data_IF_865744503232
#
_entry.id   IF_865744503232
#
_cell.length_a   1.000
_cell.length_b   1.000
_cell.length_c   1.000
_cell.angle_alpha   90.00
_cell.angle_beta   90.00
_cell.angle_gamma   90.00
#
_symmetry.space_group_name_H-M   'P 1'
#
loop_
_entity.id
_entity.type
_entity.pdbx_description
1 polymer ?
#
# COMPACT_ATOMS: atom_id res chain seq x y z
N UNK A 1 -16.00 -1.46 -6.77
CA UNK A 1 -14.97 -2.73 -7.18
C UNK A 1 -14.96 -3.88 -6.53
N UNK A 2 -14.85 -4.47 -7.60
CA UNK A 2 -15.08 -6.32 -6.69
C UNK A 2 -13.92 -6.20 -5.43
N UNK A 3 -14.57 -7.01 -4.20
CA UNK A 3 -13.67 -7.47 -3.38
C UNK A 3 -13.75 -9.15 -3.03
N UNK A 4 -12.30 -9.62 -2.95
CA UNK A 4 -12.31 -11.11 -2.88
C UNK A 4 -11.82 -10.88 -1.53
N UNK A 5 -13.09 -11.88 -0.25
CA UNK A 5 -12.91 -12.14 0.77
C UNK A 5 -12.03 -13.12 0.92
N UNK A 6 -10.48 -12.91 1.67
CA UNK A 6 -9.57 -13.99 1.65
C UNK A 6 -9.74 -14.90 3.39
N UNK A 7 -9.98 -13.76 3.94
CA UNK A 7 -10.65 -14.15 5.65
C UNK A 7 -10.98 -12.85 6.36
N UNK A 8 -12.20 -13.37 7.29
CA UNK A 8 -12.90 -12.48 8.13
C UNK A 8 -11.52 -11.60 9.38
N UNK A 9 -12.07 -10.41 9.41
CA UNK A 9 -11.44 -9.36 10.18
C UNK A 9 -11.52 -9.39 11.65
N UNK A 10 -12.61 -10.36 12.06
CA UNK A 10 -12.48 -10.69 13.71
C UNK A 10 -11.65 -11.95 14.23
N UNK A 11 -10.39 -11.43 14.46
CA UNK A 11 -9.01 -12.26 14.46
C UNK A 11 -8.69 -11.48 15.94
N UNK A 12 -8.27 -12.58 15.92
CA UNK A 12 -6.66 -12.03 17.79
C UNK A 12 -5.40 -12.10 16.76
N UNK A 13 -4.58 -11.71 17.68
CA UNK A 13 -3.01 -11.38 17.13
C UNK A 13 -2.23 -12.24 16.71
N UNK A 14 -2.35 -13.53 17.13
CA UNK A 14 -1.84 -14.55 16.53
C UNK A 14 -2.37 -15.14 15.08
N UNK A 15 -3.77 -15.23 14.85
CA UNK A 15 -4.31 -15.53 13.84
C UNK A 15 -4.30 -14.52 12.58
N UNK A 16 -3.91 -13.17 12.92
CA UNK A 16 -3.75 -12.52 12.05
C UNK A 16 -2.10 -12.81 11.15
N UNK A 17 -1.33 -12.86 12.82
CA UNK A 17 0.24 -13.09 11.94
C UNK A 17 0.27 -14.39 11.15
N UNK A 18 -0.54 -15.45 11.45
CA UNK A 18 -0.61 -16.32 10.50
C UNK A 18 -1.36 -16.07 9.30
N UNK A 19 -2.54 -15.49 9.59
CA UNK A 19 -2.75 -14.97 8.05
C UNK A 19 -1.96 -14.03 7.11
N UNK A 20 -1.24 -13.10 7.48
CA UNK A 20 -0.12 -12.79 7.14
C UNK A 20 0.80 -13.52 6.12
N UNK A 21 1.03 -14.57 7.06
CA UNK A 21 2.49 -15.70 6.41
C UNK A 21 1.31 -16.45 5.42
N UNK A 22 0.45 -16.75 5.70
CA UNK A 22 -0.06 -17.40 4.17
C UNK A 22 -0.65 -16.56 3.47
N UNK A 23 -0.86 -15.53 3.24
CA UNK A 23 -1.35 -14.49 2.05
C UNK A 23 0.04 -14.32 1.68
N UNK A 24 1.05 -13.96 2.27
CA UNK A 24 2.44 -13.19 1.56
C UNK A 24 2.62 -14.18 0.46
N UNK A 25 2.69 -15.39 0.42
CA UNK A 25 2.80 -16.77 -0.64
C UNK A 25 2.25 -16.56 -2.05
N UNK A 26 0.71 -15.58 -1.86
CA UNK A 26 0.01 -14.89 -2.70
C UNK A 26 0.51 -14.02 -3.61
N UNK A 27 0.95 -13.17 -3.09
CA UNK A 27 1.94 -12.03 -3.19
C UNK A 27 2.41 -12.67 -4.75
N UNK A 28 2.03 -11.63 -6.19
CA UNK A 28 2.38 -11.82 -7.20
C UNK A 28 3.61 -10.40 -7.34
N UNK A 29 4.84 -10.55 -7.36
CA UNK A 29 5.88 -9.56 -7.53
C UNK A 29 5.96 -9.11 -9.09
N UNK A 30 5.91 -9.59 -10.09
CA UNK A 30 5.88 -9.58 -11.33
C UNK A 30 4.44 -9.03 -12.25
N UNK A 31 4.56 -7.78 -13.08
CA UNK A 31 3.76 -7.05 -14.10
C UNK A 31 3.52 -7.44 -15.37
N UNK A 32 2.91 -7.76 -15.84
CA UNK A 32 2.69 -6.89 -17.53
C UNK A 32 2.54 -5.95 -17.45
N UNK A 33 3.45 -5.54 -18.67
CA UNK A 33 2.85 -3.95 -19.37
C UNK A 33 1.95 -3.24 -18.81
N UNK A 34 2.45 -2.14 -17.86
CA UNK A 34 1.03 -1.79 -17.62
C UNK A 34 0.80 -0.02 -17.73
N UNK A 35 -0.06 0.04 -18.56
CA UNK A 35 -0.36 1.14 -18.75
C UNK A 35 -1.50 2.25 -18.02
N UNK A 36 -1.54 2.45 -17.16
CA UNK A 36 -2.69 2.99 -16.07
C UNK A 36 -3.19 4.59 -17.18
N UNK A 37 -4.47 4.19 -17.16
CA UNK A 37 -5.27 5.44 -17.54
C UNK A 37 -6.13 5.63 -16.28
N UNK A 38 -6.28 5.31 -15.66
CA UNK A 38 -6.77 5.82 -14.26
C UNK A 38 -5.93 4.56 -12.98
N UNK A 39 -5.69 5.88 -12.29
CA UNK A 39 -4.71 5.75 -10.80
C UNK A 39 -5.95 6.27 -9.90
N UNK A 40 -5.04 5.31 -8.55
CA UNK A 40 -6.12 5.41 -7.74
C UNK A 40 -5.35 5.74 -6.17
N UNK A 41 -5.13 7.07 -5.66
CA UNK A 41 -4.48 7.00 -3.98
C UNK A 41 -5.47 6.80 -2.98
N UNK A 42 -5.03 5.56 -2.13
CA UNK A 42 -5.81 5.58 -0.92
C UNK A 42 -4.42 6.07 0.32
N UNK A 43 -5.49 6.34 1.11
CA UNK A 43 -5.23 7.08 3.01
C UNK A 43 -6.71 6.73 3.75
N UNK A 44 -5.82 6.88 5.50
CA UNK A 44 -6.45 6.81 6.34
C UNK A 44 -6.13 7.97 6.94
N UNK A 45 -7.06 8.53 7.70
CA UNK A 45 -6.90 9.79 8.65
C UNK A 45 -6.36 8.86 10.51
N UNK A 46 -5.99 10.02 11.06
CA UNK A 46 -5.98 9.23 12.37
C UNK A 46 -7.63 9.50 12.65
N UNK A 47 -8.01 7.76 13.91
CA UNK A 47 -9.37 8.28 14.72
C UNK A 47 -9.67 9.82 15.49
N UNK A 48 -10.85 10.18 15.41
CA UNK A 48 -11.33 10.88 16.51
C UNK A 48 -11.16 10.50 17.67
N UNK A 49 -11.80 11.38 18.79
CA UNK A 49 -11.96 10.83 20.00
C UNK A 49 -12.74 10.20 20.50
N UNK A 50 -13.80 9.59 19.12
CA UNK A 50 -15.01 8.38 19.31
C UNK A 50 -14.14 7.00 18.73
N UNK A 51 -12.76 7.24 18.68
CA UNK A 51 -12.49 5.86 17.46
C UNK A 51 -12.43 5.72 16.14
N UNK A 52 -13.43 7.14 15.32
CA UNK A 52 -13.90 6.66 14.32
C UNK A 52 -12.93 7.33 13.27
N UNK A 53 -12.22 6.73 12.01
CA UNK A 53 -11.40 7.09 11.16
C UNK A 53 -11.76 6.65 9.75
N UNK A 54 -11.60 7.63 8.93
CA UNK A 54 -12.55 8.40 7.35
C UNK A 54 -10.82 8.01 6.72
N UNK A 55 -11.48 6.43 5.70
CA UNK A 55 -10.72 6.46 4.44
C UNK A 55 -10.96 7.08 3.53
N UNK A 56 -10.37 7.39 2.50
CA UNK A 56 -10.33 8.11 1.31
C UNK A 56 -9.88 6.96 -0.05
N UNK A 57 -10.50 6.94 -0.93
CA UNK A 57 -10.24 6.79 -2.58
C UNK A 57 -10.50 7.38 -3.65
N UNK A 58 -9.42 8.39 -3.99
CA UNK A 58 -9.24 9.50 -4.83
C UNK A 58 -9.01 8.86 -6.10
N UNK A 59 -9.68 8.69 -7.25
CA UNK A 59 -8.84 8.40 -8.70
C UNK A 59 -8.32 9.72 -9.38
N UNK A 60 -7.50 9.85 -9.84
CA UNK A 60 -6.97 10.50 -10.75
C UNK A 60 -7.01 9.86 -12.44
N UNK A 61 -7.17 10.57 -13.69
CA UNK A 61 -6.73 10.51 -14.80
C UNK A 61 -5.40 10.42 -14.89
N UNK A 62 -4.54 9.32 -15.79
CA UNK A 62 -3.22 9.77 -15.94
C UNK A 62 -2.87 9.96 -17.80
N UNK A 63 -2.00 10.60 -17.95
CA UNK A 63 -1.31 11.67 -17.23
C UNK A 63 -1.85 13.12 -16.92
N UNK A 64 -2.84 13.24 -17.19
CA UNK A 64 -2.71 14.87 -16.93
C UNK A 64 -3.46 15.05 -15.11
N UNK A 65 -3.61 13.54 -14.28
CA UNK A 65 -3.88 14.20 -13.16
C UNK A 65 -4.86 14.59 -12.52
N UNK A 66 -6.05 14.76 -13.41
CA UNK A 66 -7.45 15.41 -12.94
C UNK A 66 -8.06 14.35 -11.90
N UNK A 67 -9.21 14.94 -11.15
CA UNK A 67 -9.31 14.10 -10.07
C UNK A 67 -10.96 13.39 -11.10
N UNK A 68 -11.04 12.16 -11.07
CA UNK A 68 -12.32 11.84 -11.83
C UNK A 68 -13.24 11.75 -11.00
N UNK A 69 -12.77 10.79 -9.50
CA UNK A 69 -13.14 10.16 -8.23
C UNK A 69 -13.32 10.39 -7.19
N UNK A 70 -14.33 10.98 -6.20
CA UNK A 70 -13.76 10.48 -4.72
C UNK A 70 -14.66 9.96 -3.90
N UNK A 71 -13.99 9.01 -3.19
CA UNK A 71 -14.87 8.03 -2.04
C UNK A 71 -14.44 8.32 -1.05
N UNK A 72 -15.04 8.32 -0.04
CA UNK A 72 -14.80 8.32 1.44
C UNK A 72 -15.37 6.88 2.29
N UNK A 73 -15.25 6.17 3.04
CA UNK A 73 -15.81 5.65 4.17
C UNK A 73 -15.09 5.99 5.42
N UNK A 74 -15.92 5.68 6.60
CA UNK A 74 -15.47 5.63 7.86
C UNK A 74 -16.12 4.41 8.92
N UNK A 75 -15.11 4.24 9.33
CA UNK A 75 -15.34 2.95 10.14
C UNK A 75 -14.54 3.37 11.58
N UNK A 76 -15.23 2.33 13.28
CA UNK A 76 -14.71 2.50 14.28
C UNK A 76 -13.44 1.75 14.21
N UNK A 77 -12.56 1.96 14.61
CA UNK A 77 -11.13 1.25 14.52
C UNK A 77 -11.08 0.12 15.81
N UNK A 78 -11.50 -1.31 15.51
CA UNK A 78 -12.02 -2.06 16.51
C UNK A 78 -10.37 -2.85 16.72
N UNK A 79 -9.82 -3.20 16.17
CA UNK A 79 -8.63 -3.42 15.93
C UNK A 79 -7.12 -2.69 16.60
N UNK A 80 -6.45 -2.94 17.79
CA UNK A 80 -5.58 -2.26 18.47
C UNK A 80 -4.36 -1.95 17.40
N UNK A 81 -3.62 -0.63 17.78
CA UNK A 81 -2.36 -0.35 16.88
C UNK A 81 -1.53 -1.53 17.55
N UNK A 82 -0.67 -2.21 16.84
CA UNK A 82 -0.09 -2.81 16.69
C UNK A 82 1.19 -2.96 15.29
N UNK A 83 2.66 -2.34 15.99
CA UNK A 83 3.12 -2.82 14.79
C UNK A 83 3.42 -3.93 13.98
N UNK A 84 3.24 -4.05 12.36
CA UNK A 84 3.15 -4.70 11.67
C UNK A 84 1.71 -5.69 11.52
N UNK A 85 0.69 -5.19 12.31
CA UNK A 85 -0.47 -6.16 12.33
C UNK A 85 -1.80 -4.47 11.84
N UNK A 86 -1.18 -3.25 11.53
CA UNK A 86 -1.56 -2.21 10.61
C UNK A 86 -2.65 -2.42 9.62
N UNK A 87 -2.78 -3.35 8.86
CA UNK A 87 -3.53 -3.75 7.55
C UNK A 87 -5.05 -4.50 8.25
N UNK A 88 -4.80 -4.77 9.68
CA UNK A 88 -5.65 -5.63 9.84
C UNK A 88 -6.88 -4.00 10.82
N UNK A 89 -6.17 -2.91 11.18
CA UNK A 89 -7.10 -2.11 11.68
C UNK A 89 -7.66 -1.04 10.50
N UNK A 90 -6.60 -0.98 8.98
CA UNK A 90 -6.98 0.00 8.24
C UNK A 90 -7.64 -0.87 6.87
N UNK A 91 -7.30 -1.71 6.44
CA UNK A 91 -7.59 -2.49 4.91
C UNK A 91 -9.29 -2.06 5.39
N UNK A 92 -9.94 -3.13 6.35
CA UNK A 92 -11.11 -3.04 6.35
C UNK A 92 -11.85 -1.27 5.65
N UNK A 93 -11.86 -0.70 6.17
CA UNK A 93 -12.00 0.83 6.12
C UNK A 93 -11.55 1.64 4.16
N UNK A 94 -10.25 0.79 4.04
CA UNK A 94 -10.13 1.57 2.53
C UNK A 94 -10.78 0.62 1.51
N UNK A 95 -11.18 -1.06 2.15
CA UNK A 95 -11.80 -1.47 1.12
C UNK A 95 -13.41 -0.90 1.12
N UNK A 96 -13.80 -0.76 2.18
CA UNK A 96 -15.33 0.27 2.12
C UNK A 96 -14.97 1.45 1.46
N UNK A 97 -14.17 1.97 1.25
CA UNK A 97 -14.28 3.28 0.27
C UNK A 97 -13.82 2.59 -1.09
N UNK A 98 -12.99 1.72 -1.60
CA UNK A 98 -12.85 1.23 -2.55
C UNK A 98 -14.13 0.30 -3.30
N UNK A 99 -15.30 0.02 -2.81
CA UNK A 99 -15.95 -0.76 -2.76
C UNK A 99 -17.11 -0.13 -3.97
N UNK A 100 -16.95 1.44 -3.04
CA UNK A 100 -17.71 2.67 -3.52
C UNK A 100 -17.49 3.69 -5.02
N UNK A 101 -16.27 3.11 -5.35
CA UNK A 101 -15.87 3.49 -6.52
C UNK A 101 -16.67 2.94 -7.81
N UNK A 102 -16.74 4.01 -8.56
CA UNK A 102 -17.54 3.77 -9.44
C UNK A 102 -17.00 2.97 -11.12
N UNK A 103 -15.46 3.88 -11.11
CA UNK A 103 -14.59 3.57 -12.19
C UNK A 103 -13.56 2.56 -11.31
N UNK A 104 -12.76 1.62 -12.39
CA UNK A 104 -12.25 0.79 -11.73
C UNK A 104 -10.38 1.56 -12.17
N UNK A 105 -9.69 1.28 -11.11
CA UNK A 105 -8.66 1.78 -11.48
C UNK A 105 -7.40 0.94 -11.63
N UNK A 106 -6.50 1.67 -12.74
CA UNK A 106 -5.61 -0.24 -13.42
C UNK A 106 -4.12 -0.10 -12.33
N UNK A 107 -3.82 0.87 -11.48
CA UNK A 107 -2.93 0.80 -10.28
C UNK A 107 -3.27 1.95 -9.14
N UNK A 108 -3.12 1.46 -7.90
CA UNK A 108 -3.62 1.99 -6.65
C UNK A 108 -2.35 2.08 -6.20
N UNK A 109 -2.16 3.27 -5.49
CA UNK A 109 -1.15 3.86 -4.87
C UNK A 109 -1.30 3.76 -3.09
N UNK A 110 -0.69 3.34 -2.30
CA UNK A 110 -1.97 2.99 -1.03
C UNK A 110 -0.34 3.96 0.39
N UNK A 111 -0.53 4.80 0.87
CA UNK A 111 -0.29 5.51 2.10
C UNK A 111 0.13 3.79 3.28
N UNK A 112 1.33 3.52 3.26
CA UNK A 112 1.80 2.17 3.83
C UNK A 112 2.90 1.02 2.98
N UNK A 113 3.50 0.59 3.69
CA UNK A 113 3.90 -0.47 3.40
C UNK A 113 3.21 -1.71 2.54
N UNK A 114 4.02 -2.49 1.38
CA UNK A 114 4.07 -3.46 0.73
C UNK A 114 4.42 -4.87 0.90
N UNK A 115 5.45 -5.37 0.30
CA UNK A 115 6.10 -6.26 0.68
C UNK A 115 7.24 -6.14 1.56
N UNK A 116 7.87 -4.71 1.94
CA UNK A 116 7.99 -3.59 3.52
C UNK A 116 8.04 -3.86 4.30
N UNK A 117 7.90 -5.24 5.00
CA UNK A 117 7.36 -5.81 6.05
C UNK A 117 7.99 -7.02 6.21
N UNK A 118 8.31 -7.23 8.29
CA UNK A 118 8.60 -8.44 8.46
C UNK A 118 8.21 -9.64 8.26
N UNK A 119 6.98 -9.78 7.32
CA UNK A 119 6.23 -11.39 6.81
C UNK A 119 5.89 -10.61 5.27
N UNK A 120 6.73 -9.73 4.86
CA UNK A 120 6.36 -9.86 3.24
C UNK A 120 4.58 -9.36 3.02
N UNK A 121 4.35 -8.93 3.91
CA UNK A 121 2.72 -8.68 4.04
C UNK A 121 2.49 -7.44 4.71
N UNK A 122 2.68 -5.83 4.32
CA UNK A 122 1.86 -4.99 4.88
C UNK A 122 0.53 -4.84 3.85
N UNK A 123 0.00 -3.31 4.21
CA UNK A 123 -1.26 -2.35 3.74
C UNK A 123 -1.46 -2.92 2.60
N UNK A 124 -0.61 -2.44 1.84
CA UNK A 124 -0.50 -2.29 0.45
C UNK A 124 -0.63 -3.76 -0.11
N UNK A 125 0.12 -4.80 -0.10
CA UNK A 125 0.02 -5.99 -0.26
C UNK A 125 -1.50 -6.80 0.13
N UNK A 126 -1.73 -6.38 1.64
CA UNK A 126 -3.16 -6.88 2.02
C UNK A 126 -4.12 -6.16 1.02
N UNK A 127 -4.36 -4.63 0.59
CA UNK A 127 -5.05 -4.11 0.01
C UNK A 127 -5.24 -4.96 -1.50
N UNK A 128 -4.25 -5.50 -2.08
CA UNK A 128 -4.11 -5.45 -3.72
C UNK A 128 -4.76 -7.16 -3.90
N UNK A 129 -4.43 -8.05 -2.83
CA UNK A 129 -4.93 -9.12 -3.00
C UNK A 129 -6.38 -8.82 -3.08
N UNK A 130 -6.85 -8.44 -1.89
CA UNK A 130 -8.61 -8.19 -1.69
C UNK A 130 -9.39 -7.71 -3.06
N UNK A 131 -8.71 -6.87 -3.40
CA UNK A 131 -9.21 -6.13 -4.74
C UNK A 131 -8.52 -6.93 -6.14
N UNK A 132 -7.47 -7.64 -6.09
CA UNK A 132 -6.94 -8.21 -7.36
C UNK A 132 -6.32 -7.32 -8.36
N UNK A 133 -5.70 -6.53 -7.52
CA UNK A 133 -5.44 -5.19 -8.72
C UNK A 133 -3.53 -5.23 -8.07
N UNK A 134 -3.02 -4.27 -9.27
CA UNK A 134 -1.91 -4.32 -9.25
C UNK A 134 -1.65 -2.35 -7.58
N UNK A 135 -1.01 -2.82 -6.85
CA UNK A 135 -0.56 -2.02 -5.64
C UNK A 135 0.34 -2.05 -5.49
N UNK A 136 1.21 -0.04 -5.36
CA UNK A 136 2.47 0.12 -4.80
C UNK A 136 2.08 0.47 -3.08
N UNK A 137 3.23 -0.41 -2.46
CA UNK A 137 3.16 1.23 -0.70
C UNK A 137 3.99 2.01 -1.32
N UNK A 138 3.42 3.20 -0.69
CA UNK A 138 4.54 4.54 -0.97
C UNK A 138 4.80 5.03 0.76
N UNK A 139 5.41 4.82 2.17
CA UNK A 139 5.60 4.79 2.80
C UNK A 139 6.42 5.62 3.37
N UNK A 140 5.98 6.87 4.37
CA UNK A 140 7.01 7.62 4.90
C UNK A 140 8.51 6.99 5.46
N UNK A 141 8.06 6.16 6.33
CA UNK A 141 9.28 5.88 7.32
C UNK A 141 9.36 4.14 6.89
N UNK A 142 10.45 3.59 7.59
CA UNK A 142 10.82 2.15 7.51
C UNK A 142 10.40 1.52 8.43
N UNK A 143 9.71 0.61 7.89
CA UNK A 143 9.25 -0.61 8.69
C UNK A 143 9.94 -1.80 9.29
N UNK A 144 10.76 -2.25 8.32
CA UNK A 144 12.11 -2.85 8.51
C UNK A 144 13.08 -2.96 6.97
N UNK A 145 14.14 -3.20 7.16
CA UNK A 145 15.51 -3.54 6.52
C UNK A 145 15.88 -2.40 6.91
N UNK A 146 17.17 -2.08 5.89
CA UNK A 146 17.69 -0.65 5.95
C UNK A 146 18.33 -0.62 4.35
N UNK A 147 18.86 0.82 3.82
CA UNK A 147 19.48 0.97 2.91
C UNK A 147 20.79 1.76 3.14
N UNK A 148 21.30 1.99 2.07
CA UNK A 148 22.79 2.77 1.93
C UNK A 148 21.63 4.36 1.34
N UNK A 149 23.14 5.29 1.65
CA UNK A 149 22.42 6.53 0.95
C UNK A 149 21.80 6.99 -0.04
N UNK A 150 20.61 7.02 -0.14
CA UNK A 150 20.35 8.19 -1.43
C UNK A 150 20.66 8.81 -2.02
N UNK A 151 21.24 9.48 -3.19
CA UNK A 151 21.69 10.59 -3.78
C UNK A 151 20.70 11.80 -3.43
N UNK A 152 21.05 13.00 -3.77
CA UNK A 152 20.04 14.14 -3.73
C UNK A 152 19.34 14.07 -4.97
N UNK A 153 19.43 13.95 -6.14
CA UNK A 153 19.07 13.90 -7.43
C UNK A 153 17.36 13.00 -7.08
N UNK A 154 16.78 14.17 -7.88
CA UNK A 154 14.92 13.49 -7.91
C UNK A 154 15.32 11.88 -9.09
N UNK A 155 14.52 11.37 -8.21
CA UNK A 155 14.53 10.00 -8.88
C UNK A 155 15.63 9.04 -8.50
N UNK A 156 16.74 9.47 -7.58
CA UNK A 156 18.12 8.49 -7.15
C UNK A 156 17.32 7.74 -6.15
N UNK A 157 17.38 5.95 -6.17
CA UNK A 157 17.60 5.59 -5.10
C UNK A 157 18.30 4.50 -4.57
N UNK A 158 18.19 3.86 -3.35
CA UNK A 158 19.00 3.16 -2.99
C UNK A 158 18.10 1.52 -2.74
N UNK A 159 18.22 0.16 -2.83
CA UNK A 159 17.53 -0.56 -1.91
C UNK A 159 17.25 -0.89 -0.66
N UNK A 160 16.22 -1.00 -1.03
CA UNK A 160 15.65 -1.44 0.94
C UNK A 160 15.90 -2.63 1.06
N UNK A 161 16.78 -3.37 1.89
CA UNK A 161 17.20 -4.72 2.28
C UNK A 161 17.11 -5.04 3.72
N UNK A 162 16.67 -6.48 3.64
CA UNK A 162 15.63 -7.01 4.69
C UNK A 162 16.44 -8.50 5.06
N UNK A 163 17.21 -8.83 5.54
CA UNK A 163 18.01 -10.66 6.08
C UNK A 163 18.26 -10.70 4.48
N UNK A 164 19.28 -9.78 3.61
CA UNK A 164 19.51 -10.36 2.14
C UNK A 164 18.99 -10.18 1.28
N UNK A 165 17.34 -9.90 1.27
CA UNK A 165 16.08 -9.94 0.38
C UNK A 165 16.06 -8.25 -0.33
N UNK A 166 16.01 -7.84 -0.93
CA UNK A 166 15.41 -6.31 -1.44
C UNK A 166 13.81 -6.83 -1.21
N UNK A 167 13.63 -5.86 -0.45
CA UNK A 167 12.13 -5.62 0.05
C UNK A 167 11.49 -4.33 -0.77
N UNK A 168 11.99 -3.36 -1.04
CA UNK A 168 11.86 -2.17 -1.79
C UNK A 168 12.76 -1.45 -1.77
N UNK A 169 12.45 0.20 -1.68
CA UNK A 169 13.92 0.66 -2.69
C UNK A 169 13.41 2.34 -1.40
N UNK A 170 14.44 2.78 -0.96
CA UNK A 170 14.46 4.55 -0.17
C UNK A 170 14.46 5.33 -2.05
N UNK A 171 13.55 6.14 -2.20
CA UNK A 171 13.14 6.56 -3.50
C UNK A 171 13.34 8.44 -2.88
N UNK A 172 14.01 9.30 -3.92
CA UNK A 172 14.35 10.73 -3.57
C UNK A 172 12.92 10.98 -4.68
N UNK A 173 12.00 11.88 -3.85
CA UNK A 173 11.53 12.41 -4.78
C UNK A 173 11.46 14.29 -4.56
N UNK A 174 11.92 14.13 -3.79
CA UNK A 174 12.08 15.84 -3.49
C UNK A 174 13.64 16.39 -3.12
N UNK A 175 14.24 17.10 -3.58
CA UNK A 175 15.75 17.47 -3.47
C UNK A 175 15.51 17.99 -1.80
N UNK A 176 16.43 18.14 -0.50
CA UNK A 176 16.67 18.44 0.52
C UNK A 176 15.90 17.82 1.34
N UNK A 177 14.72 16.91 0.56
CA UNK A 177 13.59 15.88 1.52
C UNK A 177 13.72 14.54 1.86
N UNK A 178 13.68 13.98 2.93
CA UNK A 178 13.88 12.55 3.16
C UNK A 178 13.16 11.98 2.28
N UNK A 179 13.77 10.72 1.85
CA UNK A 179 13.02 9.77 0.50
C UNK A 179 11.57 8.62 1.07
N UNK A 180 11.23 8.73 0.31
CA UNK A 180 9.77 8.16 0.83
C UNK A 180 10.23 6.29 0.23
N UNK A 181 9.79 5.43 1.02
CA UNK A 181 10.06 4.14 0.63
C UNK A 181 9.01 3.29 -0.09
N UNK A 182 9.25 2.95 -1.23
CA UNK A 182 8.23 2.31 -2.18
C UNK A 182 8.68 0.65 -2.14
N UNK A 183 7.72 -0.18 -1.94
CA UNK A 183 7.87 -1.25 -2.28
C UNK A 183 6.49 -1.89 -3.07
N UNK A 184 6.47 -2.98 -3.09
CA UNK A 184 5.69 -3.67 -3.66
C UNK A 184 4.15 -4.22 -2.90
N UNK A 185 3.13 -4.14 -4.05
CA UNK A 185 2.00 -4.29 -3.20
C UNK A 185 1.76 -6.13 -3.41
N UNK A 186 1.47 -6.04 -4.59
CA UNK A 186 0.83 -6.87 -5.36
C UNK A 186 0.49 -6.41 -7.02
N UNK A 187 0.57 -7.03 -7.65
CA UNK A 187 0.95 -7.86 -9.60
C UNK A 187 1.78 -6.64 -10.13
N UNK A 188 2.93 -6.21 -9.25
CA UNK A 188 4.07 -5.20 -9.61
C UNK A 188 5.25 -5.75 -9.64
N UNK A 189 6.35 -5.18 -10.17
CA UNK A 189 7.56 -5.88 -9.92
C UNK A 189 8.01 -4.32 -9.64
N UNK A 190 9.66 -4.71 -8.66
CA UNK A 190 10.04 -2.86 -8.21
C UNK A 190 10.35 -1.76 -9.40
N UNK A 191 10.43 -2.14 -10.15
CA UNK A 191 11.33 -1.52 -11.07
C UNK A 191 9.82 -0.83 -11.62
N UNK A 192 8.75 -1.28 -12.41
CA UNK A 192 7.45 -0.91 -12.16
C UNK A 192 7.23 0.74 -11.03
N UNK A 193 7.22 0.23 -9.89
CA UNK A 193 6.88 0.38 -8.86
C UNK A 193 7.47 1.66 -8.69
N UNK A 194 8.85 2.02 -9.07
CA UNK A 194 9.81 2.97 -8.55
C UNK A 194 9.40 4.18 -9.85
N UNK A 195 9.15 3.38 -11.41
CA UNK A 195 8.92 3.81 -12.36
C UNK A 195 7.66 4.89 -12.29
N UNK A 196 6.56 4.61 -11.69
CA UNK A 196 4.80 5.40 -11.33
C UNK A 196 5.16 6.21 -9.78
N UNK A 197 6.14 6.01 -9.38
CA UNK A 197 6.36 7.42 -7.91
C UNK A 197 7.66 7.77 -8.21
N UNK A 198 8.34 8.06 -9.02
CA UNK A 198 9.62 8.35 -9.20
C UNK A 198 9.25 9.70 -9.73
#
# INVERSE_FOLDING_TARGET
MKIYNLHGWQVDVAQAKEIQLRLAKKIVTENKELKPRLIVGVDISAANSQGIARGAAVILNYPDLEIIEVKTAEVKLDFPYIPGLLSFRECPLLLAACEKLSNVPDLILVDGQGIAHPRRFGLASHLGLFLDAPTIGCAKSILCGKHESVREEVGSYAELIDDGETIGAALRTKIGIKPIYISIGHKIDLASALYWTG
#
